data_IF_539462074439
#
_entry.id   IF_539462074439
#
_cell.length_a   1.000
_cell.length_b   1.000
_cell.length_c   1.000
_cell.angle_alpha   90.00
_cell.angle_beta   90.00
_cell.angle_gamma   90.00
#
_symmetry.space_group_name_H-M   'P 1'
#
loop_
_entity.id
_entity.type
_entity.pdbx_description
1 polymer ?
#
# COMPACT_ATOMS: atom_id res chain seq x y z
N UNK A 1 -6.64 29.25 17.06
CA UNK A 1 -6.69 28.06 17.63
C UNK A 1 -5.69 27.40 16.52
N UNK A 2 -4.68 27.05 17.96
CA UNK A 2 -3.02 26.39 16.70
C UNK A 2 -3.72 24.88 16.42
N UNK A 3 -3.33 25.16 14.92
CA UNK A 3 -3.16 23.46 14.46
C UNK A 3 -1.96 23.05 14.29
N UNK A 4 -2.07 21.93 15.55
CA UNK A 4 -0.69 21.30 15.63
C UNK A 4 -0.64 20.39 14.46
N UNK A 5 0.59 20.81 13.86
CA UNK A 5 0.96 19.67 12.27
C UNK A 5 1.45 18.61 12.95
N UNK A 6 1.15 17.91 13.45
CA UNK A 6 1.36 16.45 13.90
C UNK A 6 2.11 15.72 12.48
N UNK A 7 3.28 16.13 12.69
CA UNK A 7 3.98 15.14 11.36
C UNK A 7 3.86 14.02 11.78
N UNK A 8 2.95 13.36 11.28
CA UNK A 8 2.57 11.55 11.94
C UNK A 8 3.38 11.28 10.86
N UNK A 9 4.36 10.41 11.43
CA UNK A 9 5.75 9.76 10.86
C UNK A 9 4.49 8.68 10.57
N UNK A 10 3.85 8.30 9.01
CA UNK A 10 3.04 7.36 8.74
C UNK A 10 3.83 5.67 9.08
N UNK A 11 2.97 5.73 10.10
CA UNK A 11 3.27 3.76 9.46
C UNK A 11 3.57 3.15 8.70
N UNK A 12 4.93 2.40 8.93
CA UNK A 12 5.28 1.67 7.72
C UNK A 12 3.72 1.10 6.45
N UNK A 13 3.03 0.13 7.55
CA UNK A 13 1.53 0.01 6.85
C UNK A 13 0.90 0.78 6.32
N UNK A 14 0.97 2.02 6.68
CA UNK A 14 0.49 3.07 6.11
C UNK A 14 0.29 3.68 5.13
N UNK A 15 2.29 3.78 5.23
CA UNK A 15 2.80 4.46 3.86
C UNK A 15 2.64 3.25 2.67
N UNK A 16 2.51 1.80 2.80
CA UNK A 16 2.73 1.14 2.01
C UNK A 16 0.85 1.17 1.72
N UNK A 17 -0.29 1.42 2.28
CA UNK A 17 -1.58 1.54 1.71
C UNK A 17 -1.78 3.17 1.23
N UNK A 18 -0.68 4.19 1.31
CA UNK A 18 -1.00 5.03 1.02
C UNK A 18 -0.42 5.07 -0.76
N UNK A 19 1.27 4.41 -0.38
CA UNK A 19 1.62 4.07 -2.12
C UNK A 19 0.68 2.99 -3.18
N UNK A 20 -0.02 2.34 -2.83
CA UNK A 20 -1.01 1.04 -3.01
C UNK A 20 -1.77 1.86 -3.89
N UNK A 21 -2.81 2.96 -2.74
CA UNK A 21 -3.90 3.57 -3.42
C UNK A 21 -3.47 4.44 -4.51
N UNK A 22 -2.37 4.97 -4.35
CA UNK A 22 -1.85 6.46 -5.19
C UNK A 22 -1.27 6.07 -6.48
N UNK A 23 -0.81 4.74 -6.35
CA UNK A 23 -0.58 4.22 -7.70
C UNK A 23 -1.03 2.91 -8.09
N UNK A 24 -2.36 2.54 -7.63
CA UNK A 24 -2.83 1.46 -8.01
C UNK A 24 -2.27 -0.19 -8.26
N UNK A 25 -0.57 -0.21 -8.72
CA UNK A 25 -0.22 -0.98 -8.85
C UNK A 25 1.09 -0.74 -8.31
N UNK A 26 1.83 -1.56 -7.06
CA UNK A 26 3.06 -1.50 -6.57
C UNK A 26 4.25 -2.51 -6.83
N UNK A 27 5.43 -2.82 -6.87
CA UNK A 27 5.73 -3.91 -6.95
C UNK A 27 6.34 -4.03 -5.69
N UNK A 28 7.38 -5.29 -5.77
CA UNK A 28 7.82 -5.67 -4.03
C UNK A 28 9.13 -5.40 -3.58
N UNK A 29 9.86 -4.81 -5.12
CA UNK A 29 11.27 -3.85 -4.67
C UNK A 29 10.96 -2.49 -4.08
N UNK A 30 9.06 -1.84 -4.77
CA UNK A 30 9.41 -0.52 -3.72
C UNK A 30 8.45 -0.78 -2.42
N UNK A 31 8.12 -1.66 -2.09
CA UNK A 31 7.58 -1.79 -1.19
C UNK A 31 8.38 -2.29 0.38
N UNK A 32 9.81 -2.93 -0.73
CA UNK A 32 11.08 -3.35 0.30
C UNK A 32 12.05 -2.17 0.71
N UNK A 33 11.74 -0.91 -0.03
CA UNK A 33 12.29 0.49 0.22
C UNK A 33 11.10 0.82 1.43
N UNK A 34 10.03 0.70 1.73
CA UNK A 34 9.25 0.90 2.91
C UNK A 34 9.50 0.14 4.14
N UNK A 35 9.41 -0.92 3.77
CA UNK A 35 9.60 -1.85 4.83
C UNK A 35 10.40 -3.18 4.84
N UNK A 36 11.40 -3.98 5.19
CA UNK A 36 11.53 -5.19 5.77
C UNK A 36 11.24 -6.24 5.52
N UNK A 37 9.81 -6.08 6.04
CA UNK A 37 8.75 -7.33 6.35
C UNK A 37 7.31 -6.42 5.72
N UNK A 38 7.52 -6.51 4.44
CA UNK A 38 6.52 -5.69 3.62
C UNK A 38 5.17 -6.86 3.59
N UNK A 39 5.43 -7.97 3.48
CA UNK A 39 4.78 -9.24 3.30
C UNK A 39 3.65 -9.56 4.41
N UNK A 40 4.27 -8.81 5.86
CA UNK A 40 3.25 -8.82 7.07
C UNK A 40 2.55 -7.95 6.66
N UNK A 41 2.95 -6.37 6.15
CA UNK A 41 2.13 -5.42 6.37
C UNK A 41 1.45 -5.41 5.20
N UNK A 42 1.27 -6.20 4.08
CA UNK A 42 0.37 -6.37 3.09
C UNK A 42 -0.88 -7.60 3.92
N UNK A 43 -0.72 -8.25 4.52
CA UNK A 43 -1.47 -9.39 5.56
C UNK A 43 -2.09 -8.83 6.38
N UNK A 44 -1.81 -7.67 7.26
CA UNK A 44 -2.02 -7.10 7.76
C UNK A 44 -3.57 -6.29 7.32
N UNK A 45 -3.10 -5.50 6.42
CA UNK A 45 -3.86 -4.60 5.35
C UNK A 45 -5.11 -5.76 4.86
N UNK A 46 -4.44 -6.64 4.39
CA UNK A 46 -5.61 -7.60 4.33
C UNK A 46 -7.08 -7.88 5.23
N UNK A 47 -6.08 -8.17 6.39
CA UNK A 47 -6.97 -8.38 7.43
C UNK A 47 -7.97 -7.13 7.78
N UNK A 48 -7.37 -5.71 7.76
CA UNK A 48 -7.86 -4.59 8.05
C UNK A 48 -9.32 -4.44 7.07
N UNK A 49 -9.49 -5.62 6.18
CA UNK A 49 -10.50 -5.41 5.26
C UNK A 49 -9.58 -4.98 3.52
N UNK A 50 -8.48 -4.32 3.28
CA UNK A 50 -8.39 -4.00 2.37
C UNK A 50 -7.88 -4.78 1.02
N UNK A 51 -8.71 -4.67 0.27
CA UNK A 51 -8.89 -5.75 -0.92
C UNK A 51 -7.58 -4.96 -1.99
N UNK A 52 -6.55 -6.38 -1.60
CA UNK A 52 -5.06 -5.88 -2.27
C UNK A 52 -4.86 -7.49 -3.20
N UNK A 53 -5.05 -7.97 -4.44
CA UNK A 53 -4.29 -8.90 -4.94
C UNK A 53 -2.97 -8.85 -5.05
N UNK A 54 -2.08 -9.96 -5.14
CA UNK A 54 -1.07 -10.17 -5.78
C UNK A 54 -0.80 -10.96 -6.50
N UNK A 55 0.28 -10.47 -7.61
CA UNK A 55 -0.07 -10.60 -9.09
C UNK A 55 1.37 -11.03 -9.07
N UNK A 56 1.93 -12.50 -9.60
CA UNK A 56 3.48 -12.86 -9.70
C UNK A 56 3.26 -12.41 -11.27
N UNK A 57 4.64 -11.86 -11.80
CA UNK A 57 4.77 -11.44 -12.82
C UNK A 57 5.91 -12.46 -13.92
N UNK A 58 6.74 -12.23 -13.50
CA UNK A 58 8.13 -13.37 -14.51
C UNK A 58 9.45 -12.79 -13.46
N UNK A 59 9.87 -13.83 -13.00
CA UNK A 59 11.06 -13.99 -12.23
C UNK A 59 10.83 -13.89 -11.24
N UNK A 60 11.62 -12.87 -9.69
CA UNK A 60 11.69 -12.56 -8.38
C UNK A 60 10.60 -11.16 -8.70
N UNK A 61 9.67 -10.76 -9.52
CA UNK A 61 8.94 -9.61 -9.24
C UNK A 61 7.78 -9.83 -9.20
N UNK A 62 7.34 -9.45 -7.86
CA UNK A 62 5.73 -9.34 -7.65
C UNK A 62 5.50 -8.40 -7.18
N UNK A 63 4.00 -7.82 -8.24
CA UNK A 63 3.04 -7.45 -7.90
C UNK A 63 1.79 -7.03 -6.94
N UNK A 64 1.45 -5.81 -6.32
CA UNK A 64 0.51 -5.56 -5.43
C UNK A 64 -0.34 -4.65 -5.87
N UNK A 65 -1.51 -5.14 -6.21
CA UNK A 65 -2.28 -4.23 -6.65
C UNK A 65 -3.82 -3.71 -5.80
N UNK A 66 -4.27 -2.95 -5.22
CA UNK A 66 -5.24 -2.61 -4.61
C UNK A 66 -6.61 -2.22 -5.38
N UNK A 67 -7.57 -3.13 -5.29
CA UNK A 67 -8.78 -3.17 -5.76
C UNK A 67 -9.85 -2.52 -5.29
N UNK A 68 -9.60 -2.10 -3.90
CA UNK A 68 -10.62 -1.45 -2.46
C UNK A 68 -11.04 -0.33 -3.42
N UNK A 69 -12.18 -0.45 -3.34
CA UNK A 69 -13.25 0.84 -3.89
C UNK A 69 -13.28 2.21 -2.85
N UNK A 70 -12.23 2.28 -2.16
CA UNK A 70 -12.29 3.44 -1.37
C UNK A 70 -12.61 4.62 -2.04
N UNK A 71 -13.45 4.91 -2.73
CA UNK A 71 -14.09 6.06 -2.87
C UNK A 71 -13.17 6.83 -4.20
N UNK A 72 -12.31 6.15 -4.77
CA UNK A 72 -11.22 7.28 -6.00
C UNK A 72 -11.65 6.86 -6.93
N UNK A 73 -12.72 7.70 -7.74
CA UNK A 73 -12.99 7.36 -9.09
C UNK A 73 -11.78 7.44 -10.05
N UNK A 74 -11.82 6.35 -11.14
CA UNK A 74 -10.84 6.38 -12.07
C UNK A 74 -10.67 7.33 -12.69
N UNK A 75 -9.50 7.74 -12.42
CA UNK A 75 -8.97 8.94 -13.45
C UNK A 75 -9.13 8.70 -14.91
N UNK A 76 -9.92 9.13 -15.33
CA UNK A 76 -10.06 8.99 -17.24
C UNK A 76 -9.22 9.77 -17.89
#
# INVERSE_FOLDING_TARGET
>A
MRGEEVSESLTQTAKILKLLKAKGKVSNFELRKIAWRYPARILDLKHEGHQIRSVHDKGARWFYIYDGTDGQEPAV
#
